data_IF_136797480596
#
_entry.id   IF_136797480596
#
_cell.length_a   1.000
_cell.length_b   1.000
_cell.length_c   1.000
_cell.angle_alpha   90.00
_cell.angle_beta   90.00
_cell.angle_gamma   90.00
#
_symmetry.space_group_name_H-M   'P 1'
#
loop_
_entity.id
_entity.type
_entity.pdbx_description
1 polymer ?
#
# COMPACT_ATOMS: atom_id res chain seq x y z
N UNK A 1 20.36 -32.58 -17.02
CA UNK A 1 19.84 -32.46 -15.72
C UNK A 1 18.44 -31.49 -15.63
N UNK A 2 17.14 -31.94 -15.23
CA UNK A 2 16.05 -30.85 -15.46
C UNK A 2 16.15 -30.32 -13.77
N UNK A 3 16.73 -29.04 -13.60
CA UNK A 3 16.39 -28.46 -12.51
C UNK A 3 15.16 -27.71 -12.03
N UNK A 4 14.54 -28.23 -11.23
CA UNK A 4 12.93 -27.58 -10.54
C UNK A 4 13.46 -27.53 -8.96
N UNK A 5 13.02 -25.52 -8.96
CA UNK A 5 12.79 -24.95 -7.57
C UNK A 5 11.36 -25.75 -7.05
N UNK A 6 11.59 -25.64 -5.12
CA UNK A 6 10.28 -25.82 -4.40
C UNK A 6 9.66 -24.84 -5.14
N UNK A 7 9.63 -23.58 -5.63
CA UNK A 7 8.80 -22.55 -5.85
C UNK A 7 8.05 -22.67 -7.76
N UNK A 8 8.67 -23.53 -8.64
CA UNK A 8 8.49 -23.64 -9.41
C UNK A 8 6.75 -23.47 -9.95
N UNK A 9 6.32 -24.11 -8.78
CA UNK A 9 4.88 -24.39 -9.38
C UNK A 9 4.25 -22.86 -9.04
N UNK A 10 4.84 -21.79 -8.14
CA UNK A 10 4.19 -20.47 -8.10
C UNK A 10 4.88 -19.33 -9.47
N UNK A 11 5.86 -20.09 -9.88
CA UNK A 11 6.37 -19.32 -10.81
C UNK A 11 5.48 -19.81 -12.22
N UNK A 12 4.91 -21.03 -12.53
CA UNK A 12 3.97 -21.56 -13.59
C UNK A 12 2.60 -21.14 -13.47
N UNK A 13 2.14 -20.65 -12.32
CA UNK A 13 0.77 -20.08 -12.01
C UNK A 13 1.39 -18.76 -12.73
N UNK A 14 2.22 -17.66 -12.30
CA UNK A 14 2.11 -16.20 -12.81
C UNK A 14 2.14 -16.23 -14.09
N UNK A 15 3.01 -17.15 -14.53
CA UNK A 15 3.58 -17.28 -15.93
C UNK A 15 1.65 -17.42 -16.69
N UNK A 16 1.31 -18.19 -16.44
CA UNK A 16 -0.04 -18.60 -16.92
C UNK A 16 -1.16 -17.53 -16.89
N UNK A 17 -1.02 -16.48 -15.66
CA UNK A 17 -1.97 -15.26 -15.11
C UNK A 17 -1.05 -14.23 -16.19
N UNK A 18 0.29 -14.24 -16.37
CA UNK A 18 0.50 -13.24 -17.24
C UNK A 18 0.10 -13.27 -19.01
N UNK A 19 0.17 -14.84 -19.09
CA UNK A 19 -0.53 -14.87 -20.76
C UNK A 19 -1.54 -15.00 -20.85
N UNK A 20 -2.58 -15.19 -20.03
CA UNK A 20 -3.99 -14.70 -19.83
C UNK A 20 -3.85 -13.70 -20.17
N UNK A 21 -3.45 -12.64 -19.54
CA UNK A 21 -3.69 -10.97 -19.26
C UNK A 21 -2.65 -10.10 -19.84
N UNK A 22 -1.83 -10.38 -20.93
CA UNK A 22 -0.53 -9.99 -21.11
C UNK A 22 -0.75 -8.01 -20.90
N UNK A 23 -1.86 -7.58 -21.78
CA UNK A 23 -2.26 -5.63 -21.86
C UNK A 23 -2.04 -5.61 -20.65
N UNK A 24 -2.97 -5.98 -19.51
CA UNK A 24 -2.73 -6.13 -18.22
C UNK A 24 -1.70 -5.38 -17.24
N UNK A 25 -0.78 -6.93 -17.76
CA UNK A 25 0.38 -6.93 -16.99
C UNK A 25 1.56 -5.60 -17.61
N UNK A 26 1.48 -5.49 -19.31
CA UNK A 26 2.16 -4.86 -19.40
C UNK A 26 2.11 -3.66 -19.03
N UNK A 27 0.50 -3.02 -18.84
CA UNK A 27 0.65 -1.59 -18.57
C UNK A 27 0.65 -1.12 -16.82
N UNK A 28 0.19 -2.31 -16.00
CA UNK A 28 1.09 -2.40 -14.89
C UNK A 28 2.10 -2.06 -14.39
N UNK A 29 3.15 -2.90 -15.26
CA UNK A 29 4.53 -2.75 -15.48
C UNK A 29 5.22 -0.94 -15.60
N UNK A 30 4.33 -0.24 -16.83
CA UNK A 30 4.99 0.79 -17.35
C UNK A 30 4.61 1.70 -16.46
N UNK A 31 3.24 1.52 -15.59
CA UNK A 31 2.94 2.57 -14.56
C UNK A 31 3.96 2.05 -12.88
N UNK A 32 4.60 0.94 -12.53
CA UNK A 32 4.94 0.94 -11.72
C UNK A 32 6.37 1.50 -11.57
N UNK A 33 6.93 0.72 -13.21
CA UNK A 33 8.72 1.30 -13.34
C UNK A 33 8.72 2.69 -13.62
N UNK A 34 7.58 2.96 -14.11
CA UNK A 34 8.04 5.04 -13.91
C UNK A 34 8.35 5.63 -12.77
N UNK A 35 7.77 5.52 -11.50
CA UNK A 35 7.68 6.41 -10.32
C UNK A 35 9.07 5.68 -9.51
N UNK A 36 9.49 4.44 -9.77
CA UNK A 36 10.51 3.66 -9.37
C UNK A 36 11.60 4.07 -9.82
N UNK A 37 11.57 4.36 -11.05
CA UNK A 37 12.98 4.73 -11.80
C UNK A 37 13.25 6.66 -11.38
N UNK A 38 12.34 7.62 -11.56
CA UNK A 38 12.27 8.41 -11.09
C UNK A 38 12.93 8.18 -9.56
N UNK A 39 12.22 7.57 -8.70
CA UNK A 39 13.45 7.76 -6.89
C UNK A 39 14.29 7.40 -7.28
N UNK A 40 14.67 6.17 -7.93
CA UNK A 40 16.09 5.40 -8.11
C UNK A 40 16.96 6.36 -9.28
N UNK A 41 16.99 6.58 -10.18
CA UNK A 41 17.70 7.32 -11.01
C UNK A 41 17.63 9.06 -10.82
N UNK A 42 16.76 9.80 -10.50
CA UNK A 42 16.82 10.47 -10.53
C UNK A 42 16.81 11.99 -9.16
N UNK A 43 16.16 10.78 -8.01
CA UNK A 43 16.47 11.57 -7.07
C UNK A 43 17.65 10.95 -5.98
N UNK A 44 18.16 9.74 -7.30
CA UNK A 44 18.87 8.98 -6.51
C UNK A 44 19.06 7.98 -4.91
N UNK A 45 17.94 7.69 -5.16
CA UNK A 45 17.48 6.88 -3.78
C UNK A 45 18.03 5.15 -4.19
N UNK A 46 19.26 5.28 -4.24
CA UNK A 46 19.75 3.73 -4.06
C UNK A 46 19.76 3.26 -3.14
N UNK A 47 19.87 3.44 -2.23
CA UNK A 47 20.28 2.80 -0.42
C UNK A 47 19.18 3.02 0.51
N UNK A 48 18.66 2.50 1.55
CA UNK A 48 18.30 2.98 2.84
C UNK A 48 19.34 3.58 3.90
N UNK A 49 19.00 4.13 4.58
CA UNK A 49 19.99 4.69 6.04
C UNK A 49 19.75 3.92 6.73
N UNK A 50 18.49 3.55 7.15
CA UNK A 50 17.61 2.72 8.43
C UNK A 50 18.19 1.29 7.86
N UNK A 51 18.48 0.69 9.29
CA UNK A 51 18.85 -1.02 9.28
C UNK A 51 17.54 -1.60 9.87
N UNK A 52 16.76 -2.72 9.50
CA UNK A 52 16.20 -3.36 10.06
C UNK A 52 14.80 -3.27 9.56
N UNK A 53 14.00 -4.39 9.27
CA UNK A 53 12.88 -4.28 8.41
C UNK A 53 11.68 -3.15 8.94
N UNK A 54 11.32 -3.00 9.56
CA UNK A 54 10.30 -2.29 10.19
C UNK A 54 10.27 -0.28 9.77
N UNK A 55 12.08 -0.21 10.28
CA UNK A 55 12.80 1.30 10.28
C UNK A 55 12.59 1.67 8.35
N UNK A 56 13.00 -0.03 7.72
CA UNK A 56 13.26 0.22 6.34
C UNK A 56 11.77 0.05 5.45
N UNK A 57 10.60 -0.10 6.08
CA UNK A 57 9.60 0.14 5.63
C UNK A 57 8.66 1.48 5.90
N UNK A 58 9.62 2.24 6.98
CA UNK A 58 9.12 3.64 7.22
C UNK A 58 9.58 4.54 5.75
N UNK A 59 11.00 4.65 6.20
CA UNK A 59 11.98 5.19 4.98
C UNK A 59 11.19 4.98 3.59
N UNK A 60 10.75 3.98 3.38
CA UNK A 60 10.09 3.66 1.76
C UNK A 60 8.73 4.31 2.07
N UNK A 61 8.14 4.19 2.64
CA UNK A 61 6.62 4.70 2.68
C UNK A 61 6.66 6.44 2.99
N UNK A 62 7.60 6.71 3.73
CA UNK A 62 8.21 8.21 3.46
C UNK A 62 8.42 8.59 1.98
N UNK A 63 9.27 8.12 1.68
CA UNK A 63 9.78 8.48 -0.02
C UNK A 63 8.61 8.47 -0.98
N UNK A 64 7.71 7.59 -0.63
CA UNK A 64 6.73 7.37 -1.96
C UNK A 64 5.68 8.27 -1.56
N UNK A 65 5.41 8.71 -0.44
CA UNK A 65 4.56 9.66 -0.11
C UNK A 65 5.38 11.12 -0.59
N UNK A 66 5.93 11.49 -0.97
CA UNK A 66 6.25 12.43 -1.04
C UNK A 66 6.39 12.65 -2.81
N UNK A 67 6.94 11.37 -3.21
CA UNK A 67 7.11 11.56 -4.40
C UNK A 67 5.15 11.54 -4.84
N UNK A 68 4.11 11.17 -4.45
CA UNK A 68 2.56 10.85 -4.43
C UNK A 68 2.54 12.56 -4.43
N UNK A 69 3.04 13.48 -3.55
CA UNK A 69 2.43 14.98 -2.86
C UNK A 69 3.07 15.28 -4.12
N UNK A 70 4.39 15.49 -4.64
CA UNK A 70 4.94 16.13 -5.37
C UNK A 70 4.59 16.04 -7.24
N UNK A 71 3.67 14.51 -7.35
CA UNK A 71 3.40 13.88 -8.19
C UNK A 71 1.61 14.86 -8.60
N UNK A 72 0.81 15.34 -7.05
CA UNK A 72 -0.18 15.49 -6.98
C UNK A 72 -0.59 16.47 -7.26
N UNK A 73 0.63 17.91 -6.93
CA UNK A 73 1.14 18.73 -7.03
C UNK A 73 1.12 19.51 -8.11
N UNK A 74 1.78 18.83 -9.18
CA UNK A 74 2.26 18.44 -10.20
C UNK A 74 1.05 18.51 -11.26
N UNK A 75 -0.33 17.94 -10.80
CA UNK A 75 -0.91 17.66 -11.92
C UNK A 75 -2.38 18.20 -11.47
N UNK A 76 -2.19 18.69 -9.99
CA UNK A 76 -3.66 19.18 -9.85
C UNK A 76 -3.38 20.33 -9.76
N UNK A 77 -2.68 21.17 -9.42
CA UNK A 77 -2.02 22.33 -8.71
C UNK A 77 -1.95 22.57 -7.37
N UNK A 78 -1.70 23.34 -6.80
CA UNK A 78 -1.66 23.60 -5.21
C UNK A 78 -2.55 24.26 -5.00
N UNK A 79 -3.71 25.22 -5.46
CA UNK A 79 -4.86 25.77 -5.09
C UNK A 79 -5.94 24.16 -5.13
N UNK A 80 -6.31 23.83 -6.22
CA UNK A 80 -7.27 22.52 -6.30
C UNK A 80 -6.76 21.32 -5.05
N UNK A 81 -5.36 21.04 -4.71
CA UNK A 81 -4.94 20.47 -3.81
C UNK A 81 -5.47 20.57 -2.05
N UNK A 82 -5.25 22.03 -2.12
CA UNK A 82 -6.03 22.49 -0.54
C UNK A 82 -7.21 22.54 -0.60
N UNK A 83 -7.58 23.03 -1.84
CA UNK A 83 -9.53 22.62 -1.89
C UNK A 83 -9.68 21.67 -1.43
N UNK A 84 -9.44 20.46 -2.01
CA UNK A 84 -9.79 18.90 -1.95
C UNK A 84 -9.78 18.67 -0.32
N UNK A 85 -8.35 19.05 -0.16
CA UNK A 85 -7.78 18.75 1.68
C UNK A 85 -9.00 19.06 2.63
N UNK A 86 -9.08 20.79 2.27
CA UNK A 86 -10.07 21.35 3.03
C UNK A 86 -11.97 21.04 2.96
N UNK A 87 -12.00 20.14 1.86
CA UNK A 87 -13.39 19.96 1.73
C UNK A 87 -13.59 17.85 2.04
N UNK A 88 -12.21 18.20 2.43
CA UNK A 88 -12.36 16.85 2.80
C UNK A 88 -13.00 16.19 3.97
N UNK A 89 -13.90 15.39 4.04
CA UNK A 89 -14.91 14.85 5.58
C UNK A 89 -14.25 13.48 5.31
N UNK A 90 -13.92 12.67 6.10
CA UNK A 90 -13.88 11.40 6.80
C UNK A 90 -15.02 10.98 7.43
N UNK A 91 -15.34 9.81 6.74
CA UNK A 91 -16.51 8.97 7.17
C UNK A 91 -16.32 8.34 8.59
N UNK A 92 -16.04 9.28 9.90
CA UNK A 92 -15.85 8.65 11.18
C UNK A 92 -16.87 7.70 12.02
N UNK A 93 -18.14 7.33 11.01
CA UNK A 93 -19.11 6.99 11.49
C UNK A 93 -18.44 5.33 11.28
N UNK A 94 -18.04 4.98 10.66
CA UNK A 94 -17.87 3.93 9.91
C UNK A 94 -16.48 3.49 11.05
N UNK A 95 -15.66 4.01 10.97
CA UNK A 95 -14.43 3.68 12.24
C UNK A 95 -15.14 3.89 13.71
N UNK A 96 -15.96 4.60 14.02
CA UNK A 96 -16.68 4.31 15.04
C UNK A 96 -17.24 2.90 15.41
N UNK A 97 -17.84 2.87 14.41
CA UNK A 97 -19.01 1.15 14.68
C UNK A 97 -18.28 0.08 14.24
N UNK A 98 -16.93 0.58 13.76
CA UNK A 98 -16.32 -0.82 13.72
C UNK A 98 -15.25 -0.97 15.30
N UNK A 99 -15.44 -0.14 15.98
CA UNK A 99 -14.68 -0.30 16.80
C UNK A 99 -15.90 -0.81 18.36
N UNK A 100 -16.65 0.15 18.14
CA UNK A 100 -18.13 -0.42 18.69
C UNK A 100 -18.04 -1.78 18.50
N UNK A 101 -18.65 -2.29 17.40
CA UNK A 101 -18.54 -3.71 17.42
C UNK A 101 -17.49 -4.49 17.75
N UNK A 102 -16.73 -4.20 17.41
CA UNK A 102 -14.98 -4.92 17.86
C UNK A 102 -14.98 -5.26 19.38
N UNK A 103 -15.38 -3.91 20.14
CA UNK A 103 -16.13 -4.02 21.67
C UNK A 103 -16.91 -4.92 22.11
N UNK A 104 -18.04 -4.96 21.45
CA UNK A 104 -19.61 -5.17 21.85
C UNK A 104 -19.05 -7.09 21.49
N UNK A 105 -18.17 -7.26 20.53
CA UNK A 105 -17.70 -8.55 20.22
C UNK A 105 -16.88 -9.06 21.09
N UNK A 106 -15.57 -8.34 21.39
CA UNK A 106 -14.85 -8.81 22.66
C UNK A 106 -15.85 -9.11 24.31
N UNK A 107 -16.71 -7.98 24.48
CA UNK A 107 -17.21 -8.31 25.96
C UNK A 107 -18.65 -9.62 25.33
N UNK A 108 -18.40 -10.16 24.34
CA UNK A 108 -20.14 -11.08 24.20
C UNK A 108 -19.45 -12.47 23.65
N UNK A 109 -17.99 -12.34 23.24
CA UNK A 109 -17.25 -13.61 22.61
C UNK A 109 -16.30 -14.71 23.87
N UNK A 110 -17.69 -15.09 24.94
CA UNK A 110 -16.58 -16.16 25.61
C UNK A 110 -16.06 -17.03 24.86
N UNK A 111 -14.47 -17.04 24.85
CA UNK A 111 -13.58 -18.08 24.89
C UNK A 111 -12.80 -18.17 23.47
N UNK A 112 -12.56 -16.71 23.33
CA UNK A 112 -11.28 -16.27 22.49
C UNK A 112 -10.26 -15.63 22.87
N UNK A 113 -8.89 -15.59 22.55
CA UNK A 113 -7.83 -14.49 23.36
C UNK A 113 -7.98 -13.49 22.26
N UNK A 114 -7.83 -11.71 23.26
CA UNK A 114 -8.17 -11.09 22.86
C UNK A 114 -6.77 -10.44 22.20
N UNK A 115 -7.55 -10.64 20.92
CA UNK A 115 -6.25 -10.19 19.65
C UNK A 115 -6.46 -8.46 19.26
N UNK A 116 -5.94 -7.82 20.48
CA UNK A 116 -5.83 -5.88 20.55
C UNK A 116 -5.04 -5.78 19.30
N UNK A 117 -5.21 -5.05 18.71
CA UNK A 117 -4.55 -4.14 18.11
C UNK A 117 -3.23 -4.21 16.80
N UNK A 118 -3.45 -5.21 16.03
CA UNK A 118 -2.83 -5.92 14.52
C UNK A 118 -3.11 -5.27 13.36
N UNK A 119 -4.63 -5.29 13.46
CA UNK A 119 -5.33 -5.17 12.36
C UNK A 119 -5.63 -3.65 11.70
N UNK A 120 -5.63 -2.49 12.54
CA UNK A 120 -6.28 -1.24 12.57
C UNK A 120 -5.50 -0.36 11.60
N UNK A 121 -4.39 -1.24 11.09
CA UNK A 121 -3.59 0.07 10.15
C UNK A 121 -4.27 -0.07 8.49
N UNK A 122 -5.06 -1.27 8.48
CA UNK A 122 -5.53 -1.39 6.96
C UNK A 122 -6.90 -0.46 6.52
N UNK A 123 -7.70 -0.27 7.72
CA UNK A 123 -9.18 0.42 7.78
C UNK A 123 -9.20 2.00 6.85
N UNK A 124 -7.82 2.26 7.33
CA UNK A 124 -7.67 4.03 7.40
C UNK A 124 -7.65 4.19 5.33
N UNK A 125 -7.01 2.90 4.58
CA UNK A 125 -6.61 3.17 3.44
C UNK A 125 -7.83 2.90 2.55
N UNK A 126 -8.79 2.12 3.14
CA UNK A 126 -9.84 1.46 2.06
C UNK A 126 -10.81 2.65 2.27
N UNK A 127 -10.70 3.46 3.02
CA UNK A 127 -12.23 4.32 3.33
C UNK A 127 -11.82 5.91 2.09
N UNK A 128 -10.84 5.45 1.14
CA UNK A 128 -10.70 6.40 0.04
C UNK A 128 -10.69 5.83 -0.95
#
# INVERSE_FOLDING_TARGET
MIQRSEYQDAVDINDNNIKQNSQYYKRRQAICKHPFGTLKRHWGYTHTLLKGLQKVNGEMNLIMFCYNFMRTKNILGFNKMLKAINNWQPDYAKIVGACKKGIIKTIYGQNEAPFFCSNYSLLFLKAV
#
